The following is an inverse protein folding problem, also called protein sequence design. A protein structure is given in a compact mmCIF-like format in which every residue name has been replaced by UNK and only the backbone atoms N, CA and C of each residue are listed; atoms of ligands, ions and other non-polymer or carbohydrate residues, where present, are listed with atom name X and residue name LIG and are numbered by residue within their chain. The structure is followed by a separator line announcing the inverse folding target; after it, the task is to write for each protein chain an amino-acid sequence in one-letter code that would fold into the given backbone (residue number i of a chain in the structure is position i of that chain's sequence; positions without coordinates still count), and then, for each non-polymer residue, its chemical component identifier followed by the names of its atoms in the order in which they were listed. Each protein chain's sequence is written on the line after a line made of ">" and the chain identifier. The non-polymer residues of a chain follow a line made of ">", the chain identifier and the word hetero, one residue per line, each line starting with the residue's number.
data_IF_706044052631
#
_entry.id   IF_706044052631
#
_cell.length_a   1.000
_cell.length_b   1.000
_cell.length_c   1.000
_cell.angle_alpha   90.00
_cell.angle_beta   90.00
_cell.angle_gamma   90.00
#
_symmetry.space_group_name_H-M   'P 1'
#
loop_
_entity.id
_entity.type
_entity.pdbx_description
1 polymer ?
#
# COMPACT_ATOMS: atom_id res chain seq x y z
N UNK A 1 -5.91 7.26 -11.38
CA UNK A 1 -6.24 6.84 -9.67
C UNK A 1 -6.15 8.20 -8.96
N UNK A 2 -7.31 8.16 -8.04
CA UNK A 2 -7.74 9.02 -7.08
C UNK A 2 -6.43 9.18 -6.14
N UNK A 3 -5.83 10.15 -5.97
CA UNK A 3 -5.02 10.87 -4.48
C UNK A 3 -5.20 11.10 -3.60
N UNK A 4 -5.32 10.30 -2.18
CA UNK A 4 -5.70 10.71 -1.18
C UNK A 4 -5.24 11.64 -0.73
N UNK A 5 -5.53 12.73 0.09
CA UNK A 5 -5.21 13.68 1.08
C UNK A 5 -4.54 12.59 2.53
N UNK A 6 -2.83 13.18 2.25
CA UNK A 6 -1.56 12.52 3.20
C UNK A 6 -1.17 11.69 2.73
N UNK A 7 -0.86 10.96 0.91
CA UNK A 7 -0.44 10.74 0.67
C UNK A 7 1.32 11.24 1.02
N UNK A 8 2.48 10.25 1.13
CA UNK A 8 3.84 10.46 0.88
C UNK A 8 4.19 10.94 -0.07
N UNK A 9 4.59 11.60 -0.91
CA UNK A 9 5.03 11.53 -2.33
C UNK A 9 6.53 11.22 -2.44
N UNK A 10 7.41 11.06 -1.46
CA UNK A 10 9.13 9.81 -1.73
C UNK A 10 9.17 9.93 -0.39
N UNK A 11 9.39 8.42 0.01
CA UNK A 11 9.50 7.85 1.20
C UNK A 11 11.11 6.85 1.12
N UNK A 12 12.02 7.37 1.50
CA UNK A 12 13.49 6.62 1.31
C UNK A 12 14.16 6.71 2.63
N UNK A 13 14.61 5.20 2.78
CA UNK A 13 15.27 4.68 4.17
C UNK A 13 16.87 5.10 4.14
N UNK A 14 17.48 5.65 5.06
CA UNK A 14 18.43 5.54 5.24
C UNK A 14 19.30 4.37 6.11
N UNK A 15 20.04 3.38 5.60
CA UNK A 15 20.33 2.01 6.03
C UNK A 15 21.65 1.85 7.08
N UNK A 16 22.38 3.53 7.02
CA UNK A 16 23.11 3.63 7.38
C UNK A 16 23.53 3.35 8.75
N UNK A 17 22.63 3.45 10.04
CA UNK A 17 22.17 2.89 11.64
C UNK A 17 22.44 1.65 11.80
N UNK A 18 21.35 0.82 10.53
CA UNK A 18 20.66 -0.85 11.31
C UNK A 18 21.87 -1.42 10.67
N UNK A 19 22.74 -1.15 9.69
CA UNK A 19 23.79 -1.85 8.98
C UNK A 19 25.43 -1.58 9.97
N UNK A 20 25.22 -0.44 10.97
CA UNK A 20 26.53 -0.48 11.89
C UNK A 20 25.65 -1.32 13.25
N UNK A 21 24.83 -0.95 12.80
CA UNK A 21 24.37 -1.70 14.78
C UNK A 21 24.17 -3.25 14.55
N UNK A 22 23.55 -3.94 13.32
CA UNK A 22 22.87 -5.34 13.54
C UNK A 22 23.97 -5.92 12.16
N UNK A 23 24.67 -5.13 11.27
CA UNK A 23 25.36 -5.81 10.23
C UNK A 23 24.51 -6.13 8.72
N UNK A 24 23.18 -5.23 9.13
CA UNK A 24 21.98 -5.74 8.49
C UNK A 24 22.51 -4.95 6.94
N UNK A 25 22.36 -6.01 5.73
CA UNK A 25 22.19 -5.78 4.39
C UNK A 25 21.11 -6.41 3.76
N UNK A 26 20.60 -5.10 2.73
CA UNK A 26 19.04 -5.90 1.78
C UNK A 26 20.10 -7.12 1.03
N UNK A 27 19.18 -8.16 1.03
CA UNK A 27 19.38 -9.30 0.60
C UNK A 27 18.40 -9.76 -0.88
N UNK A 28 17.57 -8.87 -0.70
CA UNK A 28 16.65 -8.86 -2.19
C UNK A 28 16.66 -7.47 -2.83
N UNK A 29 17.01 -7.63 -4.31
CA UNK A 29 16.29 -6.87 -4.97
C UNK A 29 14.70 -6.37 -5.00
N UNK A 30 14.41 -5.18 -5.62
CA UNK A 30 12.72 -5.15 -5.47
C UNK A 30 12.63 -5.99 -6.46
N UNK A 31 13.61 -5.93 -7.99
CA UNK A 31 12.67 -6.80 -9.07
C UNK A 31 12.45 -8.20 -8.24
N UNK A 32 13.03 -8.60 -7.34
CA UNK A 32 12.94 -10.18 -7.21
C UNK A 32 12.55 -10.70 -6.30
N UNK A 33 11.90 -9.44 -5.39
CA UNK A 33 10.82 -9.65 -4.35
C UNK A 33 9.69 -9.30 -4.90
N UNK A 34 9.31 -8.34 -6.06
CA UNK A 34 8.05 -8.60 -6.46
C UNK A 34 7.84 -9.27 -7.33
N UNK A 35 9.40 -10.22 -8.00
CA UNK A 35 8.32 -11.37 -8.84
C UNK A 35 8.26 -12.54 -7.69
N UNK A 36 8.87 -12.52 -6.94
CA UNK A 36 8.68 -14.02 -5.29
C UNK A 36 6.99 -13.34 -5.39
N UNK A 37 6.80 -12.14 -4.42
CA UNK A 37 5.67 -12.23 -4.27
C UNK A 37 4.49 -12.67 -5.40
N UNK A 38 4.45 -11.73 -6.31
CA UNK A 38 3.19 -12.77 -7.59
C UNK A 38 3.31 -13.81 -7.28
N UNK A 39 4.58 -14.53 -7.77
CA UNK A 39 4.42 -15.62 -7.60
C UNK A 39 3.04 -16.49 -6.28
N UNK A 40 3.97 -16.38 -5.20
CA UNK A 40 3.10 -16.34 -4.39
C UNK A 40 1.67 -16.34 -4.19
N UNK A 41 1.26 -14.81 -4.11
CA UNK A 41 0.31 -14.17 -4.53
C UNK A 41 -0.95 -15.10 -5.46
N UNK A 42 -0.55 -15.67 -6.48
CA UNK A 42 -0.80 -16.36 -7.58
C UNK A 42 -1.15 -17.79 -6.93
N UNK A 43 -0.78 -18.52 -5.78
CA UNK A 43 -0.95 -19.20 -4.90
C UNK A 43 -2.39 -19.86 -4.31
N UNK A 44 -2.39 -17.94 -3.67
CA UNK A 44 -3.48 -17.97 -2.57
C UNK A 44 -4.85 -18.46 -3.32
N UNK A 45 -5.81 -18.77 -2.89
CA UNK A 45 -7.40 -19.09 -3.05
C UNK A 45 -8.22 -17.79 -3.34
N UNK A 46 -9.07 -18.04 -4.29
CA UNK A 46 -9.79 -16.74 -4.69
C UNK A 46 -9.76 -15.69 -3.50
N UNK A 47 -9.76 -14.52 -3.00
CA UNK A 47 -10.21 -13.52 -2.11
C UNK A 47 -11.94 -14.06 -1.73
N UNK A 48 -11.93 -15.00 -0.64
CA UNK A 48 -13.89 -14.49 0.03
C UNK A 48 -13.69 -12.58 -0.65
N UNK A 49 -15.33 -12.70 -1.16
CA UNK A 49 -15.57 -10.87 -1.25
C UNK A 49 -15.45 -10.19 -0.58
N UNK A 50 -14.63 -9.56 0.30
CA UNK A 50 -14.31 -9.10 1.62
C UNK A 50 -13.89 -7.42 1.06
N UNK A 51 -13.90 -7.05 -0.67
CA UNK A 51 -13.96 -5.92 -0.74
C UNK A 51 -14.73 -5.39 -1.13
N UNK A 52 -15.96 -6.00 -0.88
CA UNK A 52 -17.49 -5.05 -0.99
C UNK A 52 -17.61 -4.84 0.88
N UNK A 53 -17.29 -5.43 1.62
CA UNK A 53 -17.45 -5.46 3.10
C UNK A 53 -16.37 -4.62 2.96
N UNK A 54 -14.35 -4.01 3.04
CA UNK A 54 -14.22 -3.15 3.58
C UNK A 54 -14.56 -1.83 2.80
N UNK A 55 -14.97 -1.71 1.20
CA UNK A 55 -15.81 -0.52 1.13
C UNK A 55 -16.53 -0.15 2.10
N UNK A 56 -17.73 -1.14 2.45
CA UNK A 56 -18.53 -0.54 3.86
C UNK A 56 -18.48 0.09 4.65
N UNK A 57 -17.20 -1.01 5.47
CA UNK A 57 -16.38 -0.08 6.43
C UNK A 57 -15.79 1.34 6.64
N UNK A 58 -15.02 1.02 5.48
CA UNK A 58 -14.62 3.06 5.11
C UNK A 58 -15.15 3.95 5.00
N UNK A 59 -16.78 3.56 4.30
CA UNK A 59 -18.05 4.49 3.94
C UNK A 59 -18.49 4.37 5.65
N UNK A 60 -18.66 3.88 6.17
CA UNK A 60 -19.13 3.89 7.17
C UNK A 60 -18.26 4.74 8.45
N UNK A 61 -17.10 4.66 8.32
CA UNK A 61 -15.54 5.40 9.15
C UNK A 61 -15.56 6.56 8.30
N UNK A 62 -16.49 7.25 7.60
CA UNK A 62 -15.85 8.62 6.76
C UNK A 62 -14.49 8.71 6.22
N UNK A 63 -13.81 7.48 5.50
CA UNK A 63 -12.75 7.38 5.12
C UNK A 63 -12.76 7.53 3.45
N UNK A 64 -13.64 7.06 3.30
CA UNK A 64 -14.32 7.07 1.80
C UNK A 64 -15.11 8.69 1.25
N UNK A 65 -14.10 9.67 1.24
CA UNK A 65 -14.77 11.36 0.40
C UNK A 65 -14.98 10.57 -1.00
N UNK A 66 -16.19 10.91 -1.52
CA UNK A 66 -16.93 11.05 -2.91
C UNK A 66 -16.11 12.51 -3.72
N UNK A 67 -15.41 12.68 -4.51
CA UNK A 67 -15.51 13.67 -5.24
C UNK A 67 -16.13 14.25 -5.60
N UNK A 68 -16.05 15.63 -4.32
CA UNK A 68 -17.47 16.75 -4.16
C UNK A 68 -17.20 17.84 -5.61
N UNK A 69 -17.93 17.60 -6.77
CA UNK A 69 -18.11 18.43 -7.53
C UNK A 69 -18.63 19.77 -7.12
N UNK A 70 -17.25 20.91 -7.33
CA UNK A 70 -17.35 22.34 -6.99
C UNK A 70 -18.78 22.60 -7.41
N UNK A 71 -19.97 22.52 -6.53
CA UNK A 71 -21.16 23.23 -6.97
C UNK A 71 -20.67 24.93 -6.46
N UNK A 72 -20.06 25.77 -7.16
CA UNK A 72 -19.79 27.39 -6.48
C UNK A 72 -20.27 28.08 -8.39
N UNK A 73 -21.28 28.63 -8.13
CA UNK A 73 -21.80 29.62 -8.86
C UNK A 73 -23.01 29.31 -9.72
#
# INVERSE_FOLDING_TARGET
>A
GEFRLGDIRHNAADLARVRKALGFSPRWSFARGIAQFLHWAEQQAPPVQQYERSLEEMKARNLLQSPTGRSRG
#
